data_IF_272338938460
#
_entry.id   IF_272338938460
#
_cell.length_a   1.000
_cell.length_b   1.000
_cell.length_c   1.000
_cell.angle_alpha   90.00
_cell.angle_beta   90.00
_cell.angle_gamma   90.00
#
_symmetry.space_group_name_H-M   'P 1'
#
loop_
_entity.id
_entity.type
_entity.pdbx_description
1 polymer ?
#
# COMPACT_ATOMS: atom_id res chain seq x y z
N UNK A 1 -10.46 16.08 -11.41
CA UNK A 1 -10.57 17.11 -10.41
C UNK A 1 -9.42 16.88 -9.21
N UNK A 2 -8.05 17.64 -9.27
CA UNK A 2 -7.35 17.58 -8.20
C UNK A 2 -7.85 18.09 -6.43
N UNK A 3 -7.92 17.07 -5.57
CA UNK A 3 -8.33 17.45 -3.82
C UNK A 3 -7.22 17.27 -2.98
N UNK A 4 -6.89 18.17 -2.08
CA UNK A 4 -5.81 18.05 -1.45
C UNK A 4 -6.08 17.32 0.54
N UNK A 5 -5.85 16.52 0.42
CA UNK A 5 -6.15 16.04 1.74
C UNK A 5 -5.30 15.72 3.08
N UNK A 6 -5.20 15.93 4.31
CA UNK A 6 -4.51 16.00 4.84
C UNK A 6 -3.93 14.71 5.08
N UNK A 7 -2.47 14.32 5.43
CA UNK A 7 -2.24 13.03 5.86
C UNK A 7 -1.74 12.78 7.44
N UNK A 8 -2.24 11.65 7.95
CA UNK A 8 -2.59 11.68 9.44
C UNK A 8 -0.37 11.91 10.11
N UNK A 9 -0.05 12.12 9.50
CA UNK A 9 1.80 12.49 9.96
C UNK A 9 2.21 14.06 9.42
N UNK A 10 1.06 14.48 8.97
CA UNK A 10 1.40 15.60 8.24
C UNK A 10 1.50 15.72 6.61
N UNK A 11 1.74 16.92 5.89
CA UNK A 11 1.29 16.98 4.97
C UNK A 11 0.11 16.86 4.03
N UNK A 12 0.29 16.48 3.00
CA UNK A 12 -1.38 16.79 1.99
C UNK A 12 -0.59 15.60 0.74
N UNK A 13 -1.73 15.16 0.83
CA UNK A 13 -1.98 13.96 -0.37
C UNK A 13 -2.94 14.76 -1.61
N UNK A 14 -2.14 14.18 -2.61
CA UNK A 14 -3.09 15.08 -3.46
C UNK A 14 -3.65 13.70 -4.45
N UNK A 15 -4.80 14.30 -4.13
CA UNK A 15 -6.16 12.93 -5.00
C UNK A 15 -6.56 13.62 -6.71
N UNK A 16 -6.20 12.53 -7.60
CA UNK A 16 -7.03 13.14 -8.97
C UNK A 16 -8.41 12.43 -8.62
N UNK A 17 -9.57 12.85 -8.59
CA UNK A 17 -11.12 12.40 -8.84
C UNK A 17 -10.94 12.56 -10.12
N UNK A 18 -11.60 11.22 -10.61
CA UNK A 18 -12.24 11.27 -11.90
C UNK A 18 -13.62 11.45 -12.47
N UNK A 19 -14.41 11.53 -13.55
CA UNK A 19 -15.65 11.96 -13.64
C UNK A 19 -16.32 10.72 -13.13
N UNK A 20 -17.33 11.24 -12.76
CA UNK A 20 -18.57 9.94 -12.28
C UNK A 20 -18.36 8.79 -13.44
N UNK A 21 -18.52 8.98 -14.78
CA UNK A 21 -18.88 8.55 -15.91
C UNK A 21 -16.97 7.38 -16.10
N UNK A 22 -16.09 8.28 -16.03
CA UNK A 22 -14.88 7.38 -15.85
C UNK A 22 -14.47 6.58 -14.35
N UNK A 23 -15.17 6.69 -13.41
CA UNK A 23 -15.10 6.16 -12.37
C UNK A 23 -15.75 4.97 -12.97
N UNK A 24 -16.78 5.05 -13.24
CA UNK A 24 -17.76 3.68 -13.77
C UNK A 24 -16.79 2.77 -14.98
N UNK A 25 -16.40 3.49 -15.94
CA UNK A 25 -15.65 2.79 -16.78
C UNK A 25 -14.42 2.07 -15.88
N UNK A 26 -13.55 3.01 -15.29
CA UNK A 26 -12.29 2.29 -14.57
C UNK A 26 -12.80 1.30 -14.07
N UNK A 27 -14.13 1.18 -12.93
CA UNK A 27 -14.59 0.00 -12.53
C UNK A 27 -14.87 -1.37 -12.87
N UNK A 28 -15.55 -1.09 -14.57
CA UNK A 28 -15.82 -2.01 -15.41
C UNK A 28 -14.03 -2.79 -15.72
N UNK A 29 -13.59 -1.90 -15.49
CA UNK A 29 -12.18 -2.10 -16.41
C UNK A 29 -11.48 -3.21 -14.73
N UNK A 30 -11.59 -2.49 -13.79
CA UNK A 30 -10.98 -3.63 -12.80
C UNK A 30 -11.59 -4.43 -12.47
N UNK A 31 -13.11 -4.76 -12.45
CA UNK A 31 -13.68 -5.57 -12.45
C UNK A 31 -13.26 -6.90 -12.92
N UNK A 32 -12.89 -6.47 -14.58
CA UNK A 32 -12.30 -7.79 -15.71
C UNK A 32 -11.24 -8.11 -14.86
N UNK A 33 -10.16 -6.77 -14.74
CA UNK A 33 -8.81 -7.29 -14.43
C UNK A 33 -8.57 -8.36 -13.21
N UNK A 34 -9.27 -7.56 -12.29
CA UNK A 34 -9.02 -8.85 -10.79
C UNK A 34 -9.26 -10.10 -10.97
N UNK A 35 -9.95 -10.91 -11.44
CA UNK A 35 -10.27 -12.50 -10.97
C UNK A 35 -8.38 -13.13 -12.63
N UNK A 36 -8.11 -11.95 -13.11
CA UNK A 36 -7.20 -12.19 -14.34
C UNK A 36 -5.46 -12.50 -13.44
N UNK A 37 -5.88 -11.72 -12.80
CA UNK A 37 -4.51 -11.00 -11.86
C UNK A 37 -4.50 -11.79 -10.57
N UNK A 38 -5.58 -11.62 -9.54
CA UNK A 38 -5.84 -12.68 -8.53
C UNK A 38 -4.69 -14.09 -8.33
N UNK A 39 -4.97 -14.67 -9.49
CA UNK A 39 -4.57 -16.07 -10.20
C UNK A 39 -2.94 -16.02 -10.26
N UNK A 40 -1.99 -14.57 -9.88
CA UNK A 40 -0.78 -14.38 -10.25
C UNK A 40 -0.02 -13.52 -9.29
N UNK A 41 -1.08 -13.14 -8.65
CA UNK A 41 -0.53 -12.27 -7.44
C UNK A 41 -0.17 -13.02 -6.48
N UNK A 42 1.29 -12.38 -5.67
CA UNK A 42 1.66 -13.33 -4.72
C UNK A 42 0.88 -13.37 -3.19
N UNK A 43 0.83 -14.71 -2.46
CA UNK A 43 0.27 -15.06 -1.37
C UNK A 43 0.69 -14.09 -0.52
N UNK A 44 2.15 -13.22 -0.70
CA UNK A 44 2.93 -12.27 0.47
C UNK A 44 2.23 -10.97 0.14
N UNK A 45 1.38 -10.77 -0.92
CA UNK A 45 0.66 -9.48 -1.00
C UNK A 45 -1.07 -9.29 -0.32
N UNK A 46 -0.78 -8.34 0.40
CA UNK A 46 -2.19 -8.55 0.76
C UNK A 46 -3.22 -7.59 0.49
N UNK A 47 -2.56 -5.92 0.00
CA UNK A 47 -3.31 -4.20 0.11
C UNK A 47 -4.40 -4.63 -1.08
N UNK A 48 -5.46 -4.16 -0.90
CA UNK A 48 -6.58 -3.80 -2.26
C UNK A 48 -6.88 -5.13 -3.09
N UNK A 49 -6.99 -6.52 -2.03
CA UNK A 49 -6.70 -7.80 -2.53
C UNK A 49 -8.70 -7.85 -2.10
N UNK A 50 -9.15 -8.77 -3.14
CA UNK A 50 -10.84 -9.56 -2.63
C UNK A 50 -10.22 -10.58 -1.18
N UNK A 51 -11.10 -10.36 0.06
CA UNK A 51 -10.24 -11.51 0.76
C UNK A 51 -9.49 -11.47 2.05
N UNK A 52 -8.28 -10.68 1.39
CA UNK A 52 -7.67 -10.15 2.29
C UNK A 52 -7.26 -9.43 2.95
N UNK A 53 -6.47 -8.74 3.79
CA UNK A 53 -6.88 -7.89 4.81
C UNK A 53 -5.16 -7.51 5.91
N UNK A 54 -5.71 -6.97 6.46
CA UNK A 54 -4.43 -5.98 6.91
C UNK A 54 -3.69 -7.09 8.51
N UNK A 55 -5.21 -7.88 9.09
CA UNK A 55 -4.81 -8.88 9.97
C UNK A 55 -3.98 -9.88 9.14
N UNK A 56 -4.65 -10.29 8.08
CA UNK A 56 -3.88 -11.66 7.88
C UNK A 56 -2.18 -11.10 7.54
N UNK A 57 -2.22 -10.24 6.74
CA UNK A 57 -0.54 -9.30 6.63
C UNK A 57 0.44 -9.47 8.15
N UNK A 58 -0.62 -9.23 9.12
CA UNK A 58 -0.10 -8.83 10.22
C UNK A 58 0.44 -10.55 10.84
N UNK A 59 -0.91 -11.28 10.41
CA UNK A 59 -0.66 -12.75 11.19
C UNK A 59 0.95 -13.73 10.70
N UNK A 60 0.80 -12.94 9.09
CA UNK A 60 1.79 -13.62 8.64
C UNK A 60 3.32 -13.19 8.95
N UNK A 61 3.04 -11.92 9.56
CA UNK A 61 4.64 -10.98 10.07
C UNK A 61 4.58 -11.55 11.72
N UNK A 62 4.16 -12.40 12.26
CA UNK A 62 3.79 -12.85 13.68
C UNK A 62 4.41 -13.86 13.21
N UNK A 63 3.53 -14.91 12.23
CA UNK A 63 4.49 -16.46 12.43
C UNK A 63 5.72 -16.33 11.52
N UNK A 64 6.37 -15.24 10.74
CA UNK A 64 7.58 -15.59 10.15
C UNK A 64 9.09 -14.57 11.54
N UNK A 65 8.23 -14.02 12.38
CA UNK A 65 9.02 -13.80 14.09
C UNK A 65 9.23 -15.09 14.20
N UNK A 66 8.13 -15.47 14.84
CA UNK A 66 7.89 -16.86 15.07
C UNK A 66 9.47 -17.94 14.83
N UNK A 67 9.15 -18.18 13.70
CA UNK A 67 9.90 -18.82 12.83
C UNK A 67 11.67 -18.15 12.78
N UNK A 68 12.20 -17.15 13.41
CA UNK A 68 12.95 -16.82 14.16
C UNK A 68 13.84 -15.87 13.09
N UNK A 69 12.94 -15.49 12.21
CA UNK A 69 13.08 -13.91 11.26
C UNK A 69 13.21 -12.71 11.91
N UNK A 70 14.15 -12.05 12.61
CA UNK A 70 13.97 -11.17 14.09
C UNK A 70 14.01 -9.99 13.49
N UNK A 71 14.63 -9.65 12.14
CA UNK A 71 15.24 -8.05 11.57
C UNK A 71 14.23 -8.39 10.60
N UNK A 72 14.06 -7.09 10.02
CA UNK A 72 13.14 -6.86 9.11
C UNK A 72 13.35 -5.53 8.18
N UNK A 73 13.07 -5.60 6.74
CA UNK A 73 14.10 -4.29 6.11
C UNK A 73 12.39 -3.66 5.69
N UNK A 74 12.47 -2.68 5.98
CA UNK A 74 10.77 -1.81 6.35
C UNK A 74 11.38 -0.68 5.06
N UNK A 75 10.53 -0.85 3.52
CA UNK A 75 10.98 -0.40 2.07
C UNK A 75 10.15 0.56 2.01
N UNK A 76 10.07 2.09 2.56
CA UNK A 76 9.59 3.20 1.85
C UNK A 76 9.27 3.45 0.46
N UNK A 77 8.82 3.53 -0.24
CA UNK A 77 8.52 4.05 -1.77
C UNK A 77 8.31 5.22 -1.85
N UNK A 78 9.38 6.36 -2.27
CA UNK A 78 8.80 8.45 -2.54
C UNK A 78 7.72 8.31 -3.29
N UNK A 79 6.80 8.35 -3.38
CA UNK A 79 5.48 9.06 -3.88
C UNK A 79 5.06 8.20 -5.00
N UNK A 80 5.09 7.09 -4.50
CA UNK A 80 4.76 6.04 -5.86
C UNK A 80 4.18 6.30 -6.60
N UNK A 81 2.84 6.09 -6.26
CA UNK A 81 1.48 6.53 -7.37
C UNK A 81 2.07 7.59 -8.51
N UNK A 82 2.86 8.61 -7.99
CA UNK A 82 3.09 10.01 -8.78
C UNK A 82 4.33 10.10 -9.44
N UNK A 83 5.04 8.54 -9.54
CA UNK A 83 6.39 8.22 -10.02
C UNK A 83 5.91 6.74 -10.87
N UNK A 84 4.90 6.11 -11.27
CA UNK A 84 4.73 4.91 -11.82
C UNK A 84 4.94 5.15 -13.43
N UNK A 85 6.00 4.57 -14.35
CA UNK A 85 6.19 4.36 -15.34
C UNK A 85 4.94 3.98 -16.15
N UNK A 86 4.64 4.25 -16.85
CA UNK A 86 3.25 3.99 -17.44
C UNK A 86 3.71 3.02 -18.98
N UNK A 87 5.13 3.23 -19.27
CA UNK A 87 5.41 2.57 -20.46
C UNK A 87 5.73 0.94 -19.78
N UNK A 88 6.04 0.96 -18.57
CA UNK A 88 6.29 -0.24 -17.58
C UNK A 88 5.16 -1.22 -17.50
N UNK A 89 4.60 -0.18 -16.87
CA UNK A 89 2.80 -0.65 -16.26
C UNK A 89 2.21 -1.55 -17.74
N UNK A 90 2.34 -0.53 -18.95
CA UNK A 90 1.69 -1.36 -20.10
C UNK A 90 2.15 -2.62 -20.54
N UNK A 91 3.38 -2.97 -20.18
CA UNK A 91 4.34 -4.28 -20.51
C UNK A 91 4.37 -5.02 -19.63
N UNK A 92 3.91 -4.75 -18.32
CA UNK A 92 3.55 -5.79 -17.59
C UNK A 92 1.85 -6.16 -17.33
N UNK A 93 1.18 -5.01 -17.50
CA UNK A 93 -0.41 -5.51 -18.26
C UNK A 93 -0.23 -6.65 -19.40
N UNK A 94 0.78 -6.00 -20.26
CA UNK A 94 0.56 -7.04 -21.89
C UNK A 94 1.13 -8.58 -21.51
N UNK A 95 1.71 -9.04 -20.23
CA UNK A 95 2.07 -10.45 -20.14
C UNK A 95 1.15 -11.11 -20.12
N UNK A 96 -0.18 -11.00 -19.78
CA UNK A 96 -1.84 -10.90 -19.24
C UNK A 96 -3.10 -10.94 -20.04
N UNK A 97 -2.78 -9.40 -20.44
CA UNK A 97 -3.61 -8.93 -21.71
C UNK A 97 -3.27 -8.86 -22.90
N UNK A 98 -3.94 -9.67 -23.71
CA UNK A 98 -3.74 -9.88 -25.33
C UNK A 98 -4.69 -8.50 -25.88
N UNK A 99 -5.48 -7.89 -25.44
CA UNK A 99 -6.66 -6.78 -26.06
C UNK A 99 -6.08 -5.41 -25.90
N UNK A 100 -5.33 -5.41 -27.03
CA UNK A 100 -4.72 -4.03 -27.71
C UNK A 100 -5.61 -2.94 -26.97
N UNK A 101 -7.32 -2.90 -27.19
CA UNK A 101 -8.12 -2.17 -26.62
C UNK A 101 -8.28 -1.51 -25.38
N UNK A 102 -8.16 -2.56 -24.79
CA UNK A 102 -8.29 -3.16 -22.95
C UNK A 102 -6.82 -2.09 -22.81
N UNK A 103 -6.07 -2.39 -23.10
CA UNK A 103 -4.26 -1.52 -22.76
C UNK A 103 -4.33 -0.16 -23.39
N UNK A 104 -4.85 -0.11 -24.77
CA UNK A 104 -4.95 1.66 -24.65
C UNK A 104 -6.14 2.12 -23.58
N UNK A 105 -6.87 1.84 -23.51
CA UNK A 105 -7.95 2.63 -22.69
C UNK A 105 -7.35 2.66 -21.46
N UNK A 106 -6.86 1.69 -20.64
CA UNK A 106 -6.18 1.16 -19.59
C UNK A 106 -4.78 3.23 -19.88
N UNK A 107 -4.02 3.08 -21.07
CA UNK A 107 -3.06 3.92 -21.49
C UNK A 107 -3.46 5.04 -21.36
N UNK A 108 -5.19 5.43 -21.95
CA UNK A 108 -5.53 7.35 -21.96
C UNK A 108 -6.13 7.01 -20.70
N UNK A 109 -6.26 6.17 -19.89
CA UNK A 109 -6.53 6.97 -18.05
C UNK A 109 -5.74 6.80 -17.40
N UNK A 110 -4.10 6.33 -17.55
CA UNK A 110 -3.04 6.71 -17.27
C UNK A 110 -2.20 8.31 -17.60
N UNK A 111 -2.67 8.73 -18.83
CA UNK A 111 -2.10 9.92 -19.63
C UNK A 111 -3.24 10.89 -19.41
N UNK A 112 -4.58 10.90 -18.93
CA UNK A 112 -5.71 11.94 -19.00
C UNK A 112 -5.51 13.34 -18.24
N UNK A 113 -4.10 12.89 -17.73
CA UNK A 113 -3.95 14.36 -16.83
C UNK A 113 -4.39 14.85 -15.25
N UNK A 114 -4.27 15.66 -15.16
CA UNK A 114 -5.44 16.42 -13.83
C UNK A 114 -5.76 17.44 -14.16
N UNK A 115 -6.82 17.88 -13.86
CA UNK A 115 -6.93 19.75 -13.68
C UNK A 115 -6.55 20.20 -12.47
N UNK A 116 -5.46 20.87 -12.60
CA UNK A 116 -5.11 21.76 -11.00
C UNK A 116 -5.08 23.07 -11.26
N UNK A 117 -6.34 23.70 -10.45
CA UNK A 117 -6.88 25.06 -10.33
C UNK A 117 -7.16 25.26 -11.39
N UNK A 118 -7.61 24.56 -12.12
CA UNK A 118 -8.28 25.42 -13.58
C UNK A 118 -7.76 24.92 -14.67
N UNK A 119 -6.28 24.44 -14.28
CA UNK A 119 -5.13 24.12 -15.71
C UNK A 119 -5.13 22.66 -15.98
N UNK A 120 -5.40 22.40 -17.14
CA UNK A 120 -5.13 21.51 -17.35
C UNK A 120 -3.35 21.04 -17.60
N UNK A 121 -3.15 19.72 -16.55
CA UNK A 121 -1.55 19.48 -16.59
C UNK A 121 -1.70 17.56 -17.33
N UNK A 122 -0.78 17.59 -18.07
CA UNK A 122 -0.29 16.17 -19.05
C UNK A 122 0.01 15.39 -17.69
N UNK A 123 -0.34 14.51 -17.65
CA UNK A 123 0.48 12.98 -16.60
C UNK A 123 1.25 12.35 -17.56
N UNK A 124 2.75 12.96 -17.49
CA UNK A 124 3.79 11.80 -18.01
C UNK A 124 3.76 10.79 -17.07
N UNK A 125 3.89 10.74 -15.87
CA UNK A 125 4.26 9.47 -14.76
C UNK A 125 2.96 9.48 -13.78
N UNK A 126 3.19 8.41 -12.72
CA UNK A 126 1.99 8.00 -12.02
C UNK A 126 0.88 7.50 -12.48
N UNK A 127 0.26 7.34 -11.52
CA UNK A 127 -1.32 6.86 -11.65
C UNK A 127 -2.25 7.72 -10.66
N UNK A 128 -3.36 8.19 -11.04
CA UNK A 128 -4.24 9.39 -11.28
C UNK A 128 -4.92 8.42 -9.21
N UNK A 129 -4.45 8.96 -7.99
CA UNK A 129 -4.71 8.42 -6.88
C UNK A 129 -6.46 8.93 -6.65
N UNK A 130 -7.09 7.75 -6.43
CA UNK A 130 -8.58 7.77 -6.24
C UNK A 130 -9.14 7.77 -7.28
N UNK A 131 -8.98 7.07 -8.68
CA UNK A 131 -9.51 6.06 -9.65
C UNK A 131 -9.60 4.98 -9.01
N UNK A 132 -10.83 3.94 -9.12
CA UNK A 132 -11.31 2.67 -9.02
C UNK A 132 -10.50 1.87 -9.80
N UNK A 133 -9.56 1.91 -10.40
CA UNK A 133 -8.62 1.48 -11.05
C UNK A 133 -6.86 1.28 -10.38
N UNK A 134 -6.46 2.21 -10.06
CA UNK A 134 -5.40 2.34 -9.46
C UNK A 134 -4.88 1.46 -8.35
N UNK A 135 -5.69 1.11 -7.92
CA UNK A 135 -5.39 0.11 -6.63
C UNK A 135 -4.86 -1.19 -7.58
N UNK A 136 -5.50 -1.98 -8.32
CA UNK A 136 -5.19 -2.73 -8.79
C UNK A 136 -3.86 -2.82 -9.85
N UNK A 137 -3.52 -1.59 -10.67
CA UNK A 137 -2.43 -1.47 -10.96
C UNK A 137 -1.35 -1.15 -10.34
N UNK A 138 -1.07 -0.68 -8.88
CA UNK A 138 -0.37 -0.01 -8.56
C UNK A 138 0.06 -1.83 -7.66
N UNK A 139 -0.46 -3.02 -7.95
CA UNK A 139 -0.48 -4.37 -7.34
C UNK A 139 0.20 -4.64 -8.29
N UNK A 140 0.19 -4.93 -9.48
CA UNK A 140 0.08 -5.53 -10.97
C UNK A 140 1.40 -5.12 -10.77
N UNK A 141 2.07 -3.69 -11.11
CA UNK A 141 3.36 -3.09 -11.20
C UNK A 141 4.19 -3.78 -9.76
N UNK A 142 3.67 -3.49 -8.86
CA UNK A 142 4.26 -4.21 -8.19
C UNK A 142 4.88 -5.71 -7.46
N UNK A 143 3.82 -6.44 -8.65
CA UNK A 143 4.13 -7.49 -8.42
C UNK A 143 5.38 -8.24 -8.77
N UNK A 144 6.13 -7.53 -9.87
CA UNK A 144 7.30 -7.59 -10.55
C UNK A 144 8.62 -7.85 -8.79
N UNK A 145 8.27 -6.53 -7.86
CA UNK A 145 8.87 -6.80 -6.58
C UNK A 145 8.89 -8.09 -6.23
N UNK A 146 7.39 -8.43 -6.24
CA UNK A 146 7.07 -9.66 -5.20
C UNK A 146 7.75 -11.10 -5.87
N UNK A 147 7.21 -11.02 -7.54
CA UNK A 147 8.04 -12.08 -7.87
C UNK A 147 10.15 -12.29 -7.97
N UNK A 148 10.09 -11.11 -7.70
CA UNK A 148 11.90 -10.87 -7.56
C UNK A 148 12.33 -11.12 -6.25
N UNK A 149 11.69 -10.94 -5.26
CA UNK A 149 11.67 -11.56 -3.59
C UNK A 149 11.54 -13.03 -3.68
N UNK A 150 10.25 -13.51 -4.56
CA UNK A 150 10.21 -15.14 -4.24
C UNK A 150 10.85 -15.85 -4.81
N UNK A 151 11.67 -15.24 -6.02
CA UNK A 151 12.71 -16.10 -7.12
C UNK A 151 13.84 -16.47 -5.86
N UNK A 152 14.57 -15.20 -5.45
CA UNK A 152 15.40 -14.94 -4.86
C UNK A 152 15.02 -15.53 -2.86
N UNK A 153 13.90 -15.95 -2.42
CA UNK A 153 13.81 -17.03 -1.35
C UNK A 153 13.59 -16.24 -0.25
N UNK A 154 13.28 -14.90 -0.56
CA UNK A 154 12.99 -13.88 0.40
C UNK A 154 11.81 -13.61 1.13
N UNK A 155 11.82 -14.16 2.58
CA UNK A 155 10.00 -14.34 3.27
C UNK A 155 9.85 -12.18 3.56
N UNK A 156 8.54 -11.91 2.56
CA UNK A 156 8.38 -10.33 2.59
C UNK A 156 6.74 -10.77 3.13
N UNK A 157 5.90 -9.32 3.36
CA UNK A 157 4.69 -9.06 3.51
C UNK A 157 4.06 -7.75 2.95
N UNK A 158 3.95 -7.51 1.67
CA UNK A 158 3.26 -6.65 1.02
C UNK A 158 2.08 -6.16 1.24
N UNK A 159 1.61 -4.91 1.48
CA UNK A 159 0.42 -4.03 2.11
C UNK A 159 0.28 -2.88 0.97
N UNK A 160 -0.23 -3.38 -0.07
CA UNK A 160 0.11 -1.75 -1.23
C UNK A 160 1.59 -1.49 -1.62
N UNK A 161 2.13 -0.23 -0.88
CA UNK A 161 3.06 0.24 -1.36
C UNK A 161 4.14 -0.23 0.17
N UNK A 162 3.25 -0.28 0.97
CA UNK A 162 4.51 -1.07 2.31
C UNK A 162 4.61 -2.29 1.73
N UNK A 163 6.21 -2.43 2.23
CA UNK A 163 6.52 -3.88 2.16
C UNK A 163 7.72 -3.87 3.05
N UNK A 164 7.75 -5.31 3.67
CA UNK A 164 8.47 -5.91 4.49
C UNK A 164 9.29 -7.17 4.16
N UNK A 165 10.60 -7.02 4.25
CA UNK A 165 11.23 -7.89 4.23
C UNK A 165 12.13 -9.03 5.63
N UNK A 166 11.68 -10.04 5.63
CA UNK A 166 12.36 -10.62 7.13
C UNK A 166 13.16 -11.61 6.96
N UNK A 167 14.22 -10.96 7.81
CA UNK A 167 15.91 -11.80 7.79
C UNK A 167 16.54 -12.28 9.30
N UNK A 168 17.13 -13.21 8.79
CA UNK A 168 17.38 -13.34 10.46
C UNK A 168 18.43 -12.70 10.92
N UNK A 169 19.64 -11.63 10.38
CA UNK A 169 20.50 -10.96 10.99
C UNK A 169 20.09 -10.02 10.03
N UNK A 170 21.07 -8.48 10.93
CA UNK A 170 21.65 -7.17 10.56
C UNK A 170 21.85 -7.01 8.69
N UNK A 171 23.02 -8.08 9.23
CA UNK A 171 23.54 -7.95 7.92
C UNK A 171 23.24 -8.42 6.93
N UNK A 172 22.01 -9.06 7.11
CA UNK A 172 21.25 -10.05 5.70
C UNK A 172 20.50 -8.94 5.19
N UNK A 173 19.61 -8.54 5.81
CA UNK A 173 18.86 -7.04 5.89
C UNK A 173 19.66 -6.31 5.01
N UNK A 174 20.81 -5.95 5.37
CA UNK A 174 21.39 -4.54 4.73
C UNK A 174 21.86 -4.99 3.43
N UNK A 175 22.05 -6.27 3.51
CA UNK A 175 22.50 -6.97 1.92
C UNK A 175 21.17 -6.73 1.33
N UNK A 176 20.20 -6.83 1.62
CA UNK A 176 19.25 -7.33 0.37
C UNK A 176 18.41 -5.99 0.30
N UNK A 177 18.45 -4.95 1.13
CA UNK A 177 18.23 -3.59 1.60
C UNK A 177 18.55 -2.98 -0.24
N UNK A 178 20.11 -3.16 -0.29
CA UNK A 178 20.87 -2.43 -1.10
C UNK A 178 20.42 -2.96 -2.59
N UNK A 179 20.49 -4.46 -2.78
CA UNK A 179 20.00 -4.86 -3.59
C UNK A 179 18.81 -4.71 -4.46
N UNK A 180 17.50 -4.92 -3.17
CA UNK A 180 16.06 -4.34 -3.89
C UNK A 180 16.52 -3.05 -4.43
N UNK A 181 17.02 -2.18 -3.22
CA UNK A 181 16.93 -0.69 -3.60
C UNK A 181 17.57 -0.46 -5.24
N UNK A 182 18.59 -1.14 -5.73
CA UNK A 182 19.31 -1.25 -7.04
C UNK A 182 18.23 -1.87 -8.25
N UNK A 183 17.49 -3.02 -7.75
CA UNK A 183 16.43 -3.41 -8.61
C UNK A 183 15.02 -3.06 -8.74
N UNK A 184 14.53 -2.02 -7.86
CA UNK A 184 13.46 -0.82 -7.67
C UNK A 184 13.73 0.30 -8.44
N UNK A 185 15.12 0.70 -8.49
CA UNK A 185 15.47 2.09 -9.12
C UNK A 185 15.81 1.55 -10.79
N UNK A 186 16.78 0.48 -11.07
CA UNK A 186 17.38 0.16 -12.75
C UNK A 186 16.29 -0.59 -13.13
N UNK A 187 14.98 -1.39 -12.88
CA UNK A 187 14.68 -2.16 -13.35
C UNK A 187 12.34 -1.46 -13.25
N UNK A 188 12.79 -1.39 -12.24
CA UNK A 188 10.79 -0.53 -11.98
C UNK A 188 11.06 0.47 -12.31
N UNK A 189 12.27 1.38 -12.03
CA UNK A 189 12.42 3.10 -12.36
C UNK A 189 11.38 3.67 -11.02
N UNK A 190 11.53 2.87 -9.28
CA UNK A 190 10.88 3.25 -8.86
C UNK A 190 11.60 3.80 -7.79
N UNK A 191 12.00 4.71 -7.18
CA UNK A 191 12.66 6.05 -6.54
C UNK A 191 12.42 5.34 -4.94
N UNK A 192 13.57 5.09 -4.20
CA UNK A 192 13.29 4.28 -2.83
C UNK A 192 13.43 5.84 -2.01
N UNK A 193 12.71 5.82 -0.71
CA UNK A 193 12.90 6.78 0.28
C UNK A 193 14.18 6.40 1.37
N UNK A 194 15.43 7.11 1.27
CA UNK A 194 16.22 6.71 1.88
C UNK A 194 16.17 7.26 3.35
N UNK A 195 15.40 8.02 4.13
CA UNK A 195 15.24 8.01 4.88
C UNK A 195 14.56 7.90 6.08
N UNK A 196 13.25 6.90 5.66
CA UNK A 196 12.14 6.36 5.89
C UNK A 196 12.74 4.47 5.74
N UNK A 197 13.19 4.23 4.47
CA UNK A 197 14.11 2.74 4.67
C UNK A 197 14.92 2.55 5.25
N UNK A 198 14.49 1.46 6.35
CA UNK A 198 15.82 1.14 7.16
C UNK A 198 15.54 -0.46 7.61
N UNK A 199 16.85 -0.59 7.91
CA UNK A 199 16.64 -2.43 8.48
C UNK A 199 16.42 -2.23 10.54
N UNK A 200 15.63 -2.95 10.68
CA UNK A 200 15.12 -2.75 12.00
C UNK A 200 14.84 -3.86 12.61
N UNK A 201 14.48 -3.82 13.80
CA UNK A 201 13.45 -5.16 14.77
C UNK A 201 11.84 -5.39 14.12
N UNK A 202 11.07 -5.91 14.23
CA UNK A 202 9.45 -6.23 14.11
C UNK A 202 9.27 -5.38 15.58
N UNK A 203 9.79 -5.79 16.22
CA UNK A 203 9.21 -5.28 17.81
C UNK A 203 9.41 -3.79 17.70
N UNK A 204 9.93 -2.81 16.95
CA UNK A 204 10.15 -1.57 17.51
C UNK A 204 9.61 -1.00 16.37
N UNK A 205 9.72 -1.25 14.44
CA UNK A 205 9.14 -1.18 13.81
C UNK A 205 7.63 -1.46 13.74
N UNK A 206 7.04 -0.34 13.18
CA UNK A 206 5.72 -0.47 12.87
C UNK A 206 5.10 -0.52 11.58
N UNK A 207 4.31 -1.41 11.38
CA UNK A 207 3.68 -2.18 10.10
C UNK A 207 1.92 -1.79 10.46
N UNK A 208 1.51 -1.03 9.25
CA UNK A 208 0.21 -1.38 9.41
C UNK A 208 -0.66 -0.78 10.50
N UNK A 209 0.29 0.21 11.17
CA UNK A 209 -0.53 0.40 12.69
C UNK A 209 -0.28 -0.51 13.91
N UNK A 210 0.58 -1.65 13.83
CA UNK A 210 1.00 -2.52 14.96
C UNK A 210 2.04 -2.38 14.31
N UNK A 211 2.91 -2.76 16.07
CA UNK A 211 3.90 -3.72 16.31
C UNK A 211 4.17 -5.04 16.85
N UNK A 212 5.25 -5.50 16.47
CA UNK A 212 5.50 -6.78 17.18
C UNK A 212 5.68 -6.91 18.81
N UNK A 213 5.01 -7.65 20.02
CA UNK A 213 5.17 -7.79 21.19
C UNK A 213 5.51 -9.60 21.51
N UNK A 214 6.52 -9.81 22.10
CA UNK A 214 6.68 -11.24 22.80
C UNK A 214 6.73 -11.41 24.01
N UNK A 215 6.00 -12.53 24.83
CA UNK A 215 5.80 -13.21 25.86
C UNK A 215 6.05 -14.61 25.42
N UNK A 216 5.70 -15.70 26.06
CA UNK A 216 6.13 -16.68 26.79
C UNK A 216 5.78 -17.54 25.79
N UNK A 217 4.25 -17.16 24.97
CA UNK A 217 3.77 -18.26 24.09
C UNK A 217 4.70 -17.85 22.80
N UNK A 218 5.10 -16.27 22.51
CA UNK A 218 5.57 -16.34 21.23
C UNK A 218 5.74 -14.96 20.81
N UNK A 219 5.35 -14.11 19.79
CA UNK A 219 4.77 -12.97 19.19
C UNK A 219 3.96 -12.79 18.99
N UNK A 220 2.81 -11.32 19.43
CA UNK A 220 1.92 -11.26 19.17
C UNK A 220 2.04 -9.68 19.03
N UNK A 221 0.81 -9.52 17.88
CA UNK A 221 0.53 -8.04 17.20
C UNK A 221 0.17 -6.79 18.03
N UNK A 222 0.99 -6.04 18.58
CA UNK A 222 0.55 -5.05 19.65
C UNK A 222 0.13 -3.97 18.80
N UNK A 223 -0.86 -2.99 19.54
CA UNK A 223 -1.17 -1.49 18.30
C UNK A 223 -0.24 -0.76 18.84
N UNK A 224 0.33 0.00 17.85
CA UNK A 224 1.40 1.00 18.06
C UNK A 224 0.73 2.31 19.01
N UNK A 225 1.48 2.87 19.51
CA UNK A 225 1.86 3.94 20.88
C UNK A 225 0.57 5.28 19.48
N UNK A 226 0.76 5.64 18.19
CA UNK A 226 0.10 6.44 17.74
C UNK A 226 -1.48 5.84 17.31
N UNK A 227 -1.36 4.65 17.28
CA UNK A 227 -3.12 4.22 17.06
C UNK A 227 -3.69 4.01 18.02
N UNK A 228 -3.13 3.63 19.41
CA UNK A 228 -3.86 3.95 20.84
C UNK A 228 -4.64 5.59 20.85
N UNK A 229 -3.33 6.45 20.22
CA UNK A 229 -3.86 8.01 20.33
C UNK A 229 -4.81 8.01 19.54
N UNK A 230 -5.10 8.02 18.41
CA UNK A 230 -5.38 8.19 17.85
C UNK A 230 -6.95 7.74 18.18
N UNK A 231 -7.53 6.43 18.50
CA UNK A 231 -8.42 6.01 19.33
C UNK A 231 -8.61 7.21 20.48
N UNK A 232 -7.40 7.31 21.61
CA UNK A 232 -8.10 8.03 22.59
C UNK A 232 -8.44 9.44 22.06
N UNK A 233 -7.77 9.73 20.95
CA UNK A 233 -8.66 11.20 20.31
C UNK A 233 -10.00 11.13 19.61
N UNK A 234 -10.51 10.19 18.97
CA UNK A 234 -11.52 9.81 18.46
C UNK A 234 -12.62 9.71 19.93
N UNK A 235 -12.06 8.86 20.68
CA UNK A 235 -13.22 8.54 21.80
C UNK A 235 -13.32 9.85 22.76
N UNK A 236 -12.02 10.92 22.79
CA UNK A 236 -12.47 12.49 23.21
C UNK A 236 -13.91 13.21 22.76
N UNK A 237 -13.29 12.85 21.83
CA UNK A 237 -14.24 13.64 20.88
C UNK A 237 -15.61 13.56 20.96
N UNK A 238 -16.19 12.15 20.66
CA UNK A 238 -17.22 11.38 20.94
C UNK A 238 -17.98 11.70 22.20
N UNK A 239 -17.03 11.79 23.04
CA UNK A 239 -17.69 11.73 24.41
C UNK A 239 -17.23 13.15 24.96
N UNK A 240 -17.36 14.23 24.09
CA UNK A 240 -17.66 15.66 24.64
C UNK A 240 -18.93 16.05 25.47
N UNK A 241 -18.29 16.65 26.61
CA UNK A 241 -19.83 16.96 27.19
C UNK A 241 -20.56 17.94 26.84
N UNK A 242 -20.40 19.02 25.64
CA UNK A 242 -21.09 19.85 25.04
C UNK A 242 -21.62 19.35 23.51
N UNK A 243 -21.50 17.78 23.83
CA UNK A 243 -22.68 17.23 22.77
C UNK A 243 -23.15 17.15 23.24
N UNK A 244 -24.54 17.78 22.98
CA UNK A 244 -26.32 17.61 22.35
C UNK A 244 -27.44 16.36 22.08
N UNK A 245 -26.10 15.62 22.34
CA UNK A 245 -26.75 13.84 21.86
C UNK A 245 -27.23 12.79 22.97
N UNK A 246 -28.05 12.32 23.33
CA UNK A 246 -28.28 10.88 24.25
C UNK A 246 -27.25 10.06 24.24
N UNK A 247 -26.89 9.74 25.49
CA UNK A 247 -26.02 8.66 25.52
C UNK A 247 -26.48 7.18 25.14
N UNK A 248 -27.48 6.85 24.54
CA UNK A 248 -27.74 5.93 23.79
C UNK A 248 -26.67 6.04 22.25
N UNK A 249 -27.10 7.71 22.06
CA UNK A 249 -26.55 7.78 20.32
C UNK A 249 -25.26 7.57 20.59
N UNK A 250 -24.80 8.13 21.75
CA UNK A 250 -23.21 8.45 21.69
C UNK A 250 -22.53 6.78 21.81
N UNK A 251 -23.13 5.91 22.50
CA UNK A 251 -23.07 4.26 22.50
C UNK A 251 -23.14 3.64 21.21
N UNK A 252 -24.03 4.18 20.46
CA UNK A 252 -23.89 3.67 18.93
C UNK A 252 -22.85 4.10 18.48
N UNK A 253 -22.49 5.54 18.63
CA UNK A 253 -21.37 6.08 17.89
C UNK A 253 -20.16 5.35 17.70
N UNK A 254 -19.88 5.07 19.30
CA UNK A 254 -18.49 4.32 20.20
C UNK A 254 -18.62 3.25 19.52
N UNK A 255 -19.44 2.32 19.49
CA UNK A 255 -19.62 0.76 18.75
C UNK A 255 -19.27 0.95 17.31
N UNK A 256 -19.52 1.52 16.83
CA UNK A 256 -19.70 1.51 14.79
C UNK A 256 -17.92 2.06 14.69
N UNK A 257 -17.15 2.80 15.82
CA UNK A 257 -15.90 3.09 15.38
C UNK A 257 -14.62 1.77 15.96
#
# INVERSE_FOLDING_TARGET
KRVEIPKPNGGVRKLGIPTVVDRMVQQAVAQILTPIFERVFSDNSFGFRPHRGAHDAIAKVVDLYNQGYRRVVDLDLKAYFDNVNHDLMIKYLQQYIDDPWTLRLIRKFLTSGVLDHGLFAKSEKGTPQGGPLSPILANIYLNELDKELTRRGHHFVRYADDCNIYVKSQRAGERVMRSITQFLEKRLKVKVNPDKTKVGSPLRLKFLGFSLGVDHNGAYARPAKQSQQRVKKALRLLTKRNRGISLTRMFEEIQRK
#
